data_IF_778282322580
#
_entry.id   IF_778282322580
#
_cell.length_a   1.000
_cell.length_b   1.000
_cell.length_c   1.000
_cell.angle_alpha   90.00
_cell.angle_beta   90.00
_cell.angle_gamma   90.00
#
_symmetry.space_group_name_H-M   'P 1'
#
loop_
_entity.id
_entity.type
_entity.pdbx_description
1 polymer ?
#
# COMPACT_ATOMS: atom_id res chain seq x y z
N UNK A 1 4.05 -23.93 13.93
CA UNK A 1 3.38 -22.95 14.23
C UNK A 1 2.71 -23.54 15.38
N UNK A 2 2.60 -23.83 16.66
CA UNK A 2 2.01 -24.58 17.77
C UNK A 2 0.68 -24.03 18.69
N UNK A 3 0.04 -24.41 18.15
CA UNK A 3 -1.45 -24.39 18.46
C UNK A 3 -1.44 -24.37 19.95
N UNK A 4 -1.33 -22.86 20.73
CA UNK A 4 -1.37 -23.08 21.66
C UNK A 4 -2.78 -23.16 22.60
N UNK A 5 -3.13 -24.87 22.69
CA UNK A 5 -4.37 -25.18 23.18
C UNK A 5 -4.68 -24.63 24.65
N UNK A 6 -5.58 -23.24 24.97
CA UNK A 6 -6.06 -23.15 26.30
C UNK A 6 -6.62 -23.84 27.07
N UNK A 7 -5.54 -24.11 28.53
CA UNK A 7 -6.34 -25.27 28.92
C UNK A 7 -7.50 -24.97 29.93
N UNK A 8 -8.83 -25.39 30.08
CA UNK A 8 -9.71 -24.83 30.94
C UNK A 8 -9.41 -24.65 31.91
N UNK A 9 -9.52 -22.97 32.62
CA UNK A 9 -9.54 -22.54 33.82
C UNK A 9 -8.37 -21.56 33.89
N UNK A 10 -7.59 -21.67 33.07
CA UNK A 10 -6.61 -20.79 32.60
C UNK A 10 -6.71 -19.26 32.22
N UNK A 11 -6.98 -18.71 33.89
CA UNK A 11 -6.61 -17.06 33.29
C UNK A 11 -6.23 -16.47 32.65
N UNK A 12 -6.15 -15.47 31.29
CA UNK A 12 -5.03 -14.98 30.50
C UNK A 12 -4.38 -14.02 31.62
N UNK A 13 -3.71 -13.78 32.73
CA UNK A 13 -3.37 -13.19 33.60
C UNK A 13 -2.22 -14.10 34.09
N UNK A 14 -1.94 -15.64 34.00
CA UNK A 14 -1.60 -16.80 34.22
C UNK A 14 -0.33 -16.61 33.00
N UNK A 15 -0.22 -16.08 31.98
CA UNK A 15 0.92 -16.24 31.36
C UNK A 15 1.74 -15.12 31.40
N UNK A 16 1.32 -14.48 32.66
CA UNK A 16 2.81 -13.56 33.29
C UNK A 16 3.32 -13.29 34.34
N UNK A 17 4.81 -13.38 34.52
CA UNK A 17 5.04 -13.25 35.75
C UNK A 17 4.07 -12.42 36.98
N UNK A 18 4.04 -12.92 38.21
CA UNK A 18 3.76 -12.70 38.78
C UNK A 18 3.88 -10.97 39.67
N UNK A 19 5.01 -10.26 39.16
CA UNK A 19 5.40 -9.11 39.77
C UNK A 19 5.39 -8.18 37.73
N UNK A 20 5.30 -8.45 37.10
CA UNK A 20 4.83 -7.90 36.45
C UNK A 20 4.12 -6.66 36.13
N UNK A 21 3.73 -5.67 35.53
CA UNK A 21 3.02 -4.49 35.80
C UNK A 21 2.19 -5.00 34.29
N UNK A 22 0.48 -4.68 34.39
CA UNK A 22 -0.28 -5.31 33.71
C UNK A 22 -0.59 -3.76 33.27
N UNK A 23 -0.34 -3.59 32.03
CA UNK A 23 -1.49 -2.35 31.45
C UNK A 23 -2.51 -2.78 30.27
N UNK A 24 -4.01 -2.84 30.68
CA UNK A 24 -4.60 -2.89 30.09
C UNK A 24 -5.56 -1.84 29.31
N UNK A 25 -4.75 -1.80 27.90
CA UNK A 25 -5.56 -0.77 27.03
C UNK A 25 -6.83 -1.05 26.46
N UNK A 26 -8.42 -0.54 26.46
CA UNK A 26 -9.23 -0.74 26.01
C UNK A 26 -9.74 0.77 25.21
N UNK A 27 -9.28 0.74 23.83
CA UNK A 27 -10.01 2.05 23.29
C UNK A 27 -11.76 1.82 22.97
N UNK A 28 -12.02 2.79 23.96
CA UNK A 28 -13.55 3.67 23.55
C UNK A 28 -13.82 3.02 21.80
N UNK A 29 -15.10 2.09 21.96
CA UNK A 29 -15.61 1.90 20.72
C UNK A 29 -15.83 3.02 19.56
N UNK A 30 -14.94 3.11 18.31
CA UNK A 30 -15.22 4.45 17.51
C UNK A 30 -16.03 3.59 16.34
N UNK A 31 -16.77 3.97 15.38
CA UNK A 31 -17.25 3.60 14.25
C UNK A 31 -16.24 5.04 13.34
N UNK A 32 -15.10 5.65 14.05
CA UNK A 32 -14.46 6.65 12.79
C UNK A 32 -13.78 5.11 11.85
N UNK A 33 -13.69 6.03 10.63
CA UNK A 33 -12.45 5.78 9.85
C UNK A 33 -11.18 5.75 9.93
N UNK A 34 -10.70 4.36 10.09
CA UNK A 34 -9.00 4.20 10.67
C UNK A 34 -7.61 4.12 9.94
N UNK A 35 -7.48 5.17 8.83
CA UNK A 35 -6.36 4.87 8.11
C UNK A 35 -5.15 3.99 8.28
N UNK A 36 -4.94 3.09 7.88
CA UNK A 36 -4.02 2.14 8.57
C UNK A 36 -3.07 1.74 7.46
N UNK A 37 -1.89 2.16 7.21
CA UNK A 37 -0.68 2.05 6.39
C UNK A 37 -0.45 0.61 5.72
N UNK A 38 -1.20 -0.35 6.54
CA UNK A 38 -1.05 -2.08 6.16
C UNK A 38 -2.63 -2.77 6.32
N UNK A 39 -3.43 -1.99 6.19
CA UNK A 39 -4.49 -2.87 5.96
C UNK A 39 -6.02 -1.85 5.25
N UNK A 40 -6.91 -2.47 4.96
CA UNK A 40 -7.83 -1.62 4.67
C UNK A 40 -8.13 -1.43 3.01
N UNK A 41 -7.86 -0.44 3.01
CA UNK A 41 -8.39 0.24 1.34
C UNK A 41 -6.98 0.58 0.60
N UNK A 42 -6.86 0.42 -0.86
CA UNK A 42 -5.66 1.04 -1.34
C UNK A 42 -6.46 2.13 -2.76
N UNK A 43 -5.05 3.08 -3.24
CA UNK A 43 -5.82 3.42 -4.28
C UNK A 43 -4.52 2.82 -5.28
N UNK A 44 -5.09 2.94 -6.56
CA UNK A 44 -4.62 1.80 -7.66
C UNK A 44 -4.06 2.75 -8.81
N UNK A 45 -2.96 2.65 -9.30
CA UNK A 45 -2.23 3.04 -9.83
C UNK A 45 -2.06 4.63 -10.03
N UNK A 46 -2.33 5.35 -8.27
CA UNK A 46 -1.99 6.63 -8.60
C UNK A 46 -1.98 7.07 -6.77
N UNK A 47 -1.60 7.99 -6.33
CA UNK A 47 -1.86 8.20 -4.68
C UNK A 47 -2.79 8.86 -4.27
N UNK A 48 -3.16 8.77 -3.19
CA UNK A 48 -4.31 9.79 -2.42
C UNK A 48 -4.60 11.07 -2.54
N UNK A 49 -5.27 11.88 -2.55
CA UNK A 49 -5.75 13.43 -3.40
C UNK A 49 -4.90 13.20 -4.51
N UNK A 50 -4.65 12.53 -5.59
CA UNK A 50 -4.49 12.33 -6.95
C UNK A 50 -6.07 12.45 -7.53
N UNK A 51 -6.22 12.95 -8.90
CA UNK A 51 -7.59 12.92 -9.56
C UNK A 51 -7.89 11.30 -9.86
N UNK A 52 -8.92 10.79 -9.67
CA UNK A 52 -9.29 9.87 -10.29
C UNK A 52 -9.46 9.63 -11.40
N UNK A 53 -9.02 8.61 -12.29
CA UNK A 53 -9.43 8.28 -13.88
C UNK A 53 -10.75 8.36 -14.66
N UNK A 54 -10.72 9.39 -15.73
CA UNK A 54 -12.12 9.63 -16.23
C UNK A 54 -12.66 8.39 -16.63
N UNK A 55 -14.03 7.74 -16.38
CA UNK A 55 -15.06 7.08 -16.35
C UNK A 55 -14.51 5.75 -15.44
N UNK A 56 -14.76 4.99 -16.00
CA UNK A 56 -15.12 3.51 -15.02
C UNK A 56 -14.25 2.42 -15.34
N UNK A 57 -13.39 2.64 -16.53
CA UNK A 57 -12.33 1.62 -17.25
C UNK A 57 -11.10 2.80 -16.58
N UNK A 58 -10.19 1.90 -16.44
CA UNK A 58 -8.58 2.06 -16.19
C UNK A 58 -7.59 0.81 -17.05
N UNK A 59 -6.70 0.91 -17.45
CA UNK A 59 -5.44 0.07 -17.75
C UNK A 59 -4.74 -0.28 -17.01
N UNK A 60 -4.87 -1.57 -16.95
CA UNK A 60 -4.30 -2.23 -16.26
C UNK A 60 -2.26 -2.78 -16.24
N UNK A 61 -2.22 -1.80 -17.77
CA UNK A 61 -0.96 -1.71 -18.21
C UNK A 61 -0.09 -0.53 -17.78
N UNK A 62 -0.35 0.36 -17.49
CA UNK A 62 -0.37 1.65 -17.54
C UNK A 62 -0.12 2.33 -16.23
N UNK A 63 0.55 2.43 -15.27
CA UNK A 63 1.32 2.72 -14.30
C UNK A 63 1.84 4.17 -14.27
N UNK A 64 1.84 5.23 -13.21
CA UNK A 64 2.70 6.49 -13.08
C UNK A 64 4.03 6.13 -13.46
N UNK A 65 4.40 7.22 -14.29
CA UNK A 65 6.21 6.65 -14.40
C UNK A 65 6.48 7.80 -14.30
N UNK A 66 5.76 9.39 -14.13
CA UNK A 66 6.00 11.09 -14.00
C UNK A 66 5.26 11.36 -12.49
N UNK A 67 6.24 11.34 -11.66
CA UNK A 67 6.04 12.28 -10.26
C UNK A 67 6.14 13.59 -10.07
N UNK A 68 4.60 14.15 -9.93
CA UNK A 68 5.08 15.42 -9.70
C UNK A 68 5.41 15.87 -8.34
N UNK A 69 5.80 16.83 -7.89
CA UNK A 69 6.22 17.29 -6.37
C UNK A 69 5.08 17.50 -5.72
N UNK A 70 4.66 16.84 -4.42
CA UNK A 70 3.29 17.44 -3.71
C UNK A 70 4.01 18.87 -3.47
N UNK A 71 2.81 19.77 -3.38
CA UNK A 71 2.72 20.91 -3.08
C UNK A 71 1.88 21.44 -1.23
N UNK A 72 1.96 20.24 -0.83
CA UNK A 72 0.96 20.28 0.56
C UNK A 72 -0.11 20.01 -0.06
N UNK A 73 -1.48 20.14 0.96
CA UNK A 73 -3.00 20.44 0.92
C UNK A 73 -3.43 19.20 1.52
N UNK A 74 -4.70 19.00 1.25
CA UNK A 74 -5.58 17.87 1.95
C UNK A 74 -5.84 16.85 0.89
N UNK A 75 -4.77 15.46 1.24
CA UNK A 75 -5.51 14.08 0.48
C UNK A 75 -6.95 13.90 0.94
N UNK A 76 -7.31 14.57 0.22
CA UNK A 76 -8.95 14.08 0.00
C UNK A 76 -9.15 13.19 -1.55
N UNK A 77 -9.80 11.61 -1.25
CA UNK A 77 -10.48 11.27 -2.43
C UNK A 77 -11.32 11.56 -2.28
N UNK A 78 -12.16 11.57 -3.62
CA UNK A 78 -13.53 12.12 -3.42
C UNK A 78 -15.13 11.14 -3.29
N UNK A 79 -15.21 9.97 -3.96
CA UNK A 79 -16.09 8.97 -3.88
C UNK A 79 -15.66 8.13 -3.10
N UNK A 80 -14.14 7.97 -2.57
CA UNK A 80 -13.49 6.99 -1.86
C UNK A 80 -13.06 7.29 -1.07
N UNK A 81 -13.21 6.27 0.16
CA UNK A 81 -11.85 6.38 1.58
C UNK A 81 -10.47 7.13 1.37
N UNK A 82 -10.07 8.03 1.83
CA UNK A 82 -8.56 8.79 2.34
C UNK A 82 -7.90 7.23 2.70
N UNK A 83 -6.88 6.86 1.66
CA UNK A 83 -5.50 6.11 2.38
C UNK A 83 -4.30 6.18 2.02
N UNK A 84 -3.55 5.55 3.14
CA UNK A 84 -2.26 5.46 3.59
C UNK A 84 -1.24 4.78 2.54
N UNK A 85 -2.16 3.82 2.15
CA UNK A 85 -1.54 2.90 1.15
C UNK A 85 -1.85 3.04 -0.45
N UNK A 86 -0.83 3.26 -1.55
CA UNK A 86 -0.81 3.34 -2.68
C UNK A 86 -0.48 2.19 -3.49
N UNK A 87 -0.96 1.29 -4.40
CA UNK A 87 -0.53 0.37 -4.80
C UNK A 87 -0.41 0.52 -6.13
N UNK A 88 0.86 0.53 -6.89
CA UNK A 88 1.70 0.72 -8.24
C UNK A 88 1.76 -0.39 -8.44
N UNK A 89 1.61 -0.98 -9.89
CA UNK A 89 2.35 -1.98 -10.76
C UNK A 89 2.72 -1.45 -12.00
N UNK A 90 3.21 -2.04 -12.47
CA UNK A 90 4.14 -1.91 -13.46
C UNK A 90 4.72 -2.94 -14.53
N UNK A 91 4.33 -3.09 -15.96
CA UNK A 91 4.81 -3.92 -16.83
C UNK A 91 6.37 -4.20 -16.33
N UNK A 92 6.74 -5.31 -16.61
CA UNK A 92 8.25 -5.70 -16.61
C UNK A 92 9.00 -4.74 -17.81
N UNK A 93 8.33 -5.03 -18.95
CA UNK A 93 8.34 -4.34 -20.22
C UNK A 93 8.70 -2.41 -19.87
N UNK A 94 8.09 -2.11 -19.15
CA UNK A 94 7.86 -0.50 -18.59
C UNK A 94 9.16 -0.39 -17.73
N UNK A 95 9.66 -1.27 -16.88
CA UNK A 95 10.89 -1.19 -15.61
C UNK A 95 11.63 -1.35 -16.84
N UNK A 96 11.74 -2.30 -17.46
CA UNK A 96 12.99 -2.82 -18.24
C UNK A 96 13.29 -3.07 -19.58
N UNK A 97 12.75 -1.40 -20.17
CA UNK A 97 12.59 -1.66 -21.82
C UNK A 97 13.91 -2.71 -22.75
N UNK A 98 15.04 -2.23 -21.92
CA UNK A 98 16.13 -2.85 -22.76
C UNK A 98 16.82 -3.85 -21.49
N UNK A 99 17.85 -4.93 -21.83
CA UNK A 99 18.01 -5.82 -21.20
C UNK A 99 19.65 -5.40 -20.43
N UNK A 100 19.11 -5.43 -19.05
CA UNK A 100 20.27 -5.14 -17.83
C UNK A 100 19.69 -3.30 -17.85
N UNK A 101 18.68 -2.34 -18.31
CA UNK A 101 18.79 -1.23 -17.80
C UNK A 101 17.20 -0.92 -17.47
N UNK A 102 17.50 -1.42 -16.13
CA UNK A 102 15.90 -1.03 -15.74
C UNK A 102 15.46 0.69 -15.42
N UNK A 103 14.56 0.79 -15.59
CA UNK A 103 14.32 2.24 -14.95
C UNK A 103 14.10 2.51 -13.43
N UNK A 104 15.04 2.46 -12.83
CA UNK A 104 14.66 2.22 -10.96
C UNK A 104 14.27 3.94 -10.93
N UNK A 105 14.74 4.83 -11.57
CA UNK A 105 13.64 6.17 -11.17
C UNK A 105 12.36 6.41 -11.18
N UNK A 106 11.73 5.22 -11.72
CA UNK A 106 10.08 5.06 -11.78
C UNK A 106 9.83 4.26 -10.11
N UNK A 107 10.51 3.90 -9.52
CA UNK A 107 10.26 3.04 -8.20
C UNK A 107 10.38 4.00 -7.24
N UNK A 108 11.40 4.74 -7.65
CA UNK A 108 12.39 5.82 -6.71
C UNK A 108 11.17 6.91 -6.60
N UNK A 109 10.89 7.09 -8.04
CA UNK A 109 9.83 8.51 -8.02
C UNK A 109 8.52 7.76 -6.80
N UNK A 110 7.93 7.02 -7.12
CA UNK A 110 6.87 6.28 -6.92
C UNK A 110 6.98 6.15 -4.98
N UNK A 111 8.18 6.03 -4.28
CA UNK A 111 8.55 5.31 -2.89
C UNK A 111 8.44 6.99 -2.76
N UNK A 112 8.99 7.83 -3.52
CA UNK A 112 9.17 9.28 -2.78
C UNK A 112 7.60 10.43 -2.62
N UNK A 113 6.86 9.60 -3.98
CA UNK A 113 5.88 10.53 -4.08
C UNK A 113 4.78 10.27 -2.88
N UNK A 114 4.65 8.42 -2.49
CA UNK A 114 4.02 8.27 -1.70
C UNK A 114 4.59 8.43 -0.56
N UNK A 115 5.64 8.82 0.33
CA UNK A 115 6.58 9.03 1.34
C UNK A 115 5.83 10.44 1.83
N UNK A 116 5.91 11.76 0.34
CA UNK A 116 5.33 12.97 0.83
C UNK A 116 4.20 12.95 1.10
N UNK A 117 3.03 12.04 0.74
CA UNK A 117 1.75 12.02 1.15
C UNK A 117 1.71 10.99 2.46
N UNK A 118 2.23 10.81 3.16
CA UNK A 118 2.15 9.71 4.41
C UNK A 118 1.86 8.60 3.91
N UNK A 119 2.10 8.30 2.69
CA UNK A 119 1.79 6.53 2.43
C UNK A 119 2.67 5.63 2.30
N UNK A 120 2.32 4.33 2.31
CA UNK A 120 3.50 3.26 1.81
C UNK A 120 3.12 3.07 0.83
N UNK A 121 3.91 2.68 0.14
CA UNK A 121 3.54 2.35 -1.56
C UNK A 121 3.70 0.51 -1.54
N UNK A 122 2.54 -0.09 -1.87
CA UNK A 122 2.71 -1.60 -2.32
C UNK A 122 3.17 -1.32 -4.12
N UNK A 123 4.44 -1.98 -4.24
CA UNK A 123 5.08 -2.03 -5.64
C UNK A 123 4.62 -3.30 -5.89
N UNK A 124 4.45 -3.68 -7.65
CA UNK A 124 4.24 -4.44 -8.37
C UNK A 124 4.67 -5.19 -9.64
N UNK A 125 5.71 -6.05 -9.72
CA UNK A 125 6.10 -6.18 -11.14
C UNK A 125 5.12 -6.72 -11.74
N UNK A 126 4.52 -6.57 -13.10
CA UNK A 126 3.52 -7.85 -13.47
C UNK A 126 4.42 -8.20 -14.55
N UNK A 127 5.11 -9.48 -15.00
CA UNK A 127 5.71 -9.83 -16.05
C UNK A 127 5.55 -9.71 -17.03
N UNK A 128 4.22 -9.68 -17.38
CA UNK A 128 3.77 -9.40 -19.20
C UNK A 128 1.96 -9.29 -18.76
N UNK A 129 1.10 -8.85 -20.02
CA UNK A 129 -0.37 -8.32 -20.44
C UNK A 129 -0.06 -8.90 -21.53
N UNK A 130 -1.24 -10.22 -21.82
CA UNK A 130 -0.91 -10.66 -23.26
C UNK A 130 0.26 -10.98 -23.77
N UNK A 131 0.77 -10.17 -25.29
CA UNK A 131 1.91 -10.23 -25.49
C UNK A 131 3.26 -8.93 -25.22
N UNK A 132 2.65 -8.59 -24.27
CA UNK A 132 3.62 -7.09 -23.76
C UNK A 132 4.58 -7.69 -22.98
N UNK A 133 5.57 -8.48 -23.14
CA UNK A 133 6.58 -9.09 -22.24
C UNK A 133 8.06 -8.04 -23.08
N UNK A 134 9.24 -7.22 -22.17
CA UNK A 134 10.21 -7.02 -23.20
C UNK A 134 10.66 -7.33 -24.49
N UNK A 135 10.58 -6.62 -25.18
CA UNK A 135 11.07 -7.29 -26.48
C UNK A 135 12.67 -8.01 -26.81
N UNK A 136 13.12 -7.55 -25.57
CA UNK A 136 14.36 -8.20 -25.62
C UNK A 136 14.85 -10.00 -24.80
N UNK A 137 12.91 -9.75 -24.47
CA UNK A 137 13.10 -11.22 -23.65
C UNK A 137 12.77 -12.27 -24.75
#
# INVERSE_FOLDING_TARGET
>A
MSETTATPGQRWRDAFHKDEVLQRVRPPESRAYLPNPHRGTTTFQRFNGDPLYPGLEWDDRVGPTEFKPFSGGRLSNDRYPDTTLAYCRWLWSVLEPERGRPRWEIVDGALEAARARGQTLQVRVQPYIGPDTPAWY
#
